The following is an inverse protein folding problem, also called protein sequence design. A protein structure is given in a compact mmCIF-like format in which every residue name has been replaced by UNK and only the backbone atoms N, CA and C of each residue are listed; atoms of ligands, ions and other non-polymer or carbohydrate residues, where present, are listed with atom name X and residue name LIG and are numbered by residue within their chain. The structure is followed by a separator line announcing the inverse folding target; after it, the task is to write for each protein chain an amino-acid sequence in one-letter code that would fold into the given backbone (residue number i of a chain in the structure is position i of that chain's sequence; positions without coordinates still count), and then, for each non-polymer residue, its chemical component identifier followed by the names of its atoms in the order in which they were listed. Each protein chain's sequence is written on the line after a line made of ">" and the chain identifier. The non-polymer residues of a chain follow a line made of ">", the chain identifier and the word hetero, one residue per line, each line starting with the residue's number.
data_IF_708966688020
#
_entry.id   IF_708966688020
#
_cell.length_a   1.000
_cell.length_b   1.000
_cell.length_c   1.000
_cell.angle_alpha   90.00
_cell.angle_beta   90.00
_cell.angle_gamma   90.00
#
_symmetry.space_group_name_H-M   'P 1'
#
loop_
_entity.id
_entity.type
_entity.pdbx_description
1 polymer ?
#
# COMPACT_ATOMS: atom_id res chain seq x y z
N UNK A 1 3.70 11.61 -21.16
CA UNK A 1 3.16 10.28 -20.40
C UNK A 1 4.34 10.10 -19.26
N UNK A 2 4.00 11.05 -17.92
CA UNK A 2 4.71 11.07 -16.68
C UNK A 2 4.26 9.58 -16.33
N UNK A 3 5.73 8.71 -16.79
CA UNK A 3 5.19 8.00 -15.03
C UNK A 3 5.23 8.82 -13.73
N UNK A 4 4.14 8.83 -13.33
CA UNK A 4 3.95 8.92 -11.66
C UNK A 4 4.80 7.90 -11.19
N UNK A 5 6.33 7.80 -10.60
CA UNK A 5 7.00 6.91 -10.15
C UNK A 5 6.55 7.28 -8.75
N UNK A 6 5.68 6.47 -8.13
CA UNK A 6 5.38 7.00 -6.76
C UNK A 6 6.35 6.09 -6.15
N UNK A 7 7.49 6.96 -5.47
CA UNK A 7 8.58 6.89 -4.54
C UNK A 7 8.25 5.84 -3.72
N UNK A 8 7.29 5.68 -3.34
CA UNK A 8 6.99 5.44 -1.78
C UNK A 8 6.99 4.03 -0.88
N UNK A 9 7.38 2.78 -1.92
CA UNK A 9 7.13 1.39 -1.34
C UNK A 9 8.63 1.36 -1.24
N UNK A 10 9.91 2.11 -1.36
CA UNK A 10 11.16 1.55 -0.54
C UNK A 10 11.38 0.33 -0.09
N UNK A 11 11.65 0.14 1.18
CA UNK A 11 11.98 -1.11 1.18
C UNK A 11 10.95 -2.35 1.35
N UNK A 12 9.42 -2.44 1.41
CA UNK A 12 8.90 -2.59 1.29
C UNK A 12 8.45 -3.62 -0.04
N UNK A 13 8.68 -2.65 -1.47
CA UNK A 13 8.69 -3.18 -2.57
C UNK A 13 9.93 -4.28 -2.77
N UNK A 14 10.64 -4.70 -1.60
CA UNK A 14 11.83 -5.81 -1.74
C UNK A 14 11.17 -7.22 -0.95
N UNK A 15 9.78 -6.74 0.11
CA UNK A 15 9.16 -8.01 0.63
C UNK A 15 7.84 -7.81 -0.31
N UNK A 16 7.86 -8.06 -1.67
CA UNK A 16 6.42 -8.16 -2.22
C UNK A 16 5.56 -7.33 -2.42
N UNK A 17 5.73 -6.22 -1.97
CA UNK A 17 4.53 -5.47 -2.37
C UNK A 17 4.41 -4.75 -3.93
N UNK A 18 3.83 -4.16 -4.10
CA UNK A 18 3.84 -4.05 -5.66
C UNK A 18 2.56 -2.62 -5.64
N UNK A 19 2.69 -1.41 -6.91
CA UNK A 19 1.70 -0.93 -6.80
C UNK A 19 1.02 -1.24 -8.06
N UNK A 20 -0.10 -0.90 -8.20
CA UNK A 20 -0.45 -0.83 -9.41
C UNK A 20 -1.45 0.55 -9.84
N UNK A 21 -0.97 0.99 -11.08
CA UNK A 21 -2.12 1.69 -11.17
C UNK A 21 -3.45 1.61 -12.11
N UNK A 22 -4.45 1.78 -10.97
CA UNK A 22 -5.57 1.30 -11.42
C UNK A 22 -7.02 2.80 -12.58
N UNK A 23 -6.27 3.70 -12.30
CA UNK A 23 -6.61 4.92 -12.94
C UNK A 23 -5.60 6.50 -12.61
N UNK A 24 -5.74 7.34 -13.76
CA UNK A 24 -4.82 8.59 -13.52
C UNK A 24 -4.75 9.31 -11.91
N UNK A 25 -5.67 8.93 -10.90
CA UNK A 25 -5.42 8.89 -9.48
C UNK A 25 -5.61 8.42 -8.83
N UNK A 26 -5.47 7.15 -8.91
CA UNK A 26 -5.75 5.88 -8.33
C UNK A 26 -4.86 4.65 -8.26
N UNK A 27 -4.09 3.99 -7.24
CA UNK A 27 -3.34 3.09 -6.94
C UNK A 27 -3.32 2.12 -6.24
N UNK A 28 -3.78 0.73 -6.35
CA UNK A 28 -3.76 -0.14 -5.95
C UNK A 28 -2.59 -0.54 -5.31
N UNK A 29 -2.51 -1.01 -4.16
CA UNK A 29 -1.25 -1.63 -3.14
C UNK A 29 -1.90 -2.93 -3.12
N UNK A 30 -0.95 -3.81 -3.49
CA UNK A 30 -0.95 -5.40 -3.79
C UNK A 30 0.23 -5.75 -3.00
N UNK A 31 0.29 -6.85 -2.09
CA UNK A 31 1.30 -7.54 -1.29
C UNK A 31 1.23 -9.36 -2.51
N UNK A 32 2.15 -9.37 -3.23
CA UNK A 32 2.31 -10.64 -3.84
C UNK A 32 1.58 -10.58 -4.91
N UNK A 33 0.05 -11.22 -4.22
CA UNK A 33 -1.59 -11.62 -4.98
C UNK A 33 -2.63 -10.95 -4.28
N UNK A 34 -2.40 -10.25 -2.88
CA UNK A 34 -3.52 -10.07 -2.41
C UNK A 34 -3.75 -8.37 -2.41
N UNK A 35 -4.75 -7.58 -2.89
CA UNK A 35 -5.01 -6.31 -2.83
C UNK A 35 -5.27 -6.13 -1.62
N UNK A 36 -3.96 -5.16 -0.83
CA UNK A 36 -4.49 -4.43 0.73
C UNK A 36 -5.16 -3.49 0.69
N UNK A 37 -5.42 -2.53 -0.43
CA UNK A 37 -5.93 -1.24 -0.97
C UNK A 37 -5.79 -0.26 -1.71
N UNK A 38 -6.98 0.28 -2.19
CA UNK A 38 -6.79 1.43 -3.74
C UNK A 38 -6.55 3.01 -2.55
N UNK A 39 -5.34 3.61 -3.12
CA UNK A 39 -5.20 4.75 -2.38
C UNK A 39 -5.21 6.11 -3.72
N UNK A 40 -5.56 6.82 -3.18
CA UNK A 40 -5.17 8.15 -4.07
C UNK A 40 -4.11 8.47 -4.61
N UNK A 41 -3.56 8.77 -5.92
CA UNK A 41 -1.97 9.18 -5.72
C UNK A 41 -1.55 10.55 -5.76
N UNK A 42 -2.89 11.08 -5.18
CA UNK A 42 -2.71 12.43 -5.21
C UNK A 42 -2.98 12.71 -3.75
N UNK A 43 -3.39 11.67 -3.04
CA UNK A 43 -3.48 12.00 -1.13
C UNK A 43 -2.46 10.71 -0.76
N UNK A 44 -1.82 9.99 -1.37
CA UNK A 44 -1.21 8.78 -1.12
C UNK A 44 -0.04 9.15 -0.80
N UNK A 45 0.42 9.51 0.39
CA UNK A 45 1.46 10.04 0.79
C UNK A 45 2.65 8.25 1.38
N UNK A 46 3.77 8.59 1.29
CA UNK A 46 4.46 7.28 1.58
C UNK A 46 4.40 7.16 2.80
N UNK A 47 4.11 8.04 3.73
CA UNK A 47 3.41 7.48 5.29
C UNK A 47 2.73 6.37 5.55
N UNK A 48 1.85 7.09 4.98
CA UNK A 48 0.42 6.49 4.61
C UNK A 48 0.31 5.47 3.87
N UNK A 49 1.06 4.49 3.02
CA UNK A 49 1.26 3.62 2.14
C UNK A 49 1.88 2.68 3.25
N UNK A 50 2.76 2.98 3.73
CA UNK A 50 4.10 2.52 4.76
C UNK A 50 3.34 2.37 5.88
N UNK A 51 2.31 2.83 6.52
CA UNK A 51 1.12 2.43 7.35
C UNK A 51 0.50 1.02 7.37
N UNK A 52 -0.18 1.24 5.93
CA UNK A 52 -0.79 0.51 5.21
C UNK A 52 0.05 -1.08 5.56
N UNK A 53 1.12 -1.18 4.91
CA UNK A 53 1.87 -2.27 4.76
C UNK A 53 2.37 -2.69 5.83
N UNK A 54 3.04 -1.81 6.75
CA UNK A 54 2.77 -2.32 8.21
C UNK A 54 1.82 -2.76 9.10
N UNK A 55 1.05 -2.43 8.66
CA UNK A 55 -0.07 -2.62 9.32
C UNK A 55 -0.97 -4.68 8.86
N UNK A 56 -0.56 -4.73 7.73
CA UNK A 56 -0.79 -5.73 6.98
C UNK A 56 0.42 -6.84 7.24
N UNK A 57 1.45 -6.57 7.54
CA UNK A 57 2.69 -7.12 7.87
C UNK A 57 2.09 -8.18 9.21
N UNK A 58 1.95 -6.80 10.16
CA UNK A 58 2.02 -7.38 11.55
C UNK A 58 1.03 -7.71 11.66
N UNK A 59 -0.74 -8.09 10.70
CA UNK A 59 -1.73 -8.84 10.79
C UNK A 59 -1.55 -10.33 10.24
N UNK A 60 -0.26 -10.53 9.35
CA UNK A 60 -0.11 -11.57 8.46
C UNK A 60 0.54 -12.36 9.68
N UNK A 61 1.71 -11.74 10.22
CA UNK A 61 2.42 -12.29 10.80
C UNK A 61 2.36 -12.46 12.99
N UNK A 62 0.81 -12.44 12.90
CA UNK A 62 0.05 -13.01 14.22
C UNK A 62 -0.08 -11.80 14.94
N UNK A 63 -0.72 -10.60 14.48
CA UNK A 63 -0.73 -9.32 15.67
C UNK A 63 -2.75 -8.97 15.06
N UNK A 64 -3.15 -10.09 16.18
CA UNK A 64 -4.71 -9.83 16.20
C UNK A 64 -5.10 -8.52 16.78
N UNK A 65 -6.12 -7.83 16.05
CA UNK A 65 -6.62 -6.60 16.40
C UNK A 65 -6.43 -5.37 15.54
N UNK A 66 -6.73 -5.56 14.86
CA UNK A 66 -7.45 -4.11 14.04
C UNK A 66 -8.77 -4.26 14.97
N UNK A 67 -9.23 -2.90 16.09
CA UNK A 67 -10.19 -2.64 16.26
C UNK A 67 -10.78 -1.72 15.11
N UNK A 68 -12.05 -1.99 15.05
CA UNK A 68 -12.57 -1.10 13.71
C UNK A 68 -13.01 0.05 13.99
N UNK A 69 -13.01 0.75 12.83
CA UNK A 69 -13.44 2.11 13.20
C UNK A 69 -14.97 2.10 13.36
N UNK A 70 -15.14 3.70 14.33
CA UNK A 70 -16.59 4.02 14.13
C UNK A 70 -15.82 5.27 14.83
#
# INVERSE_FOLDING_TARGET
>A
MKEQRIPELGEHADRGFRLENLDDHMVALYHEDEELGVFSQIGATAESIQKECARHLTARHGGEGIEKTE
#
